data_IF_895375034317
#
_entry.id   IF_895375034317
#
_cell.length_a   1.000
_cell.length_b   1.000
_cell.length_c   1.000
_cell.angle_alpha   90.00
_cell.angle_beta   90.00
_cell.angle_gamma   90.00
#
_symmetry.space_group_name_H-M   'P 1'
#
loop_
_entity.id
_entity.type
_entity.pdbx_description
1 polymer ?
#
# COMPACT_ATOMS: atom_id res chain seq x y z
N UNK A 1 11.54 10.44 -3.90
CA UNK A 1 12.07 9.93 -5.82
C UNK A 1 10.53 9.63 -6.57
N UNK A 2 9.95 10.42 -7.00
CA UNK A 2 8.92 9.65 -7.89
C UNK A 2 8.96 8.53 -8.59
N UNK A 3 8.01 7.58 -8.22
CA UNK A 3 8.28 6.01 -9.15
C UNK A 3 8.18 5.72 -10.31
N UNK A 4 9.10 6.39 -10.86
CA UNK A 4 9.30 6.70 -12.71
C UNK A 4 9.36 4.48 -12.99
N UNK A 5 9.98 4.21 -12.32
CA UNK A 5 10.01 2.18 -12.03
C UNK A 5 8.97 1.67 -12.19
N UNK A 6 8.13 1.47 -11.54
CA UNK A 6 6.39 1.01 -11.13
C UNK A 6 5.60 1.62 -12.58
N UNK A 7 6.20 3.06 -12.86
CA UNK A 7 5.52 3.11 -14.00
C UNK A 7 5.64 3.15 -15.38
N UNK A 8 7.28 2.57 -15.72
CA UNK A 8 7.56 2.05 -16.66
C UNK A 8 7.44 0.38 -17.07
N UNK A 9 7.13 -0.02 -15.64
CA UNK A 9 7.01 -1.76 -15.40
C UNK A 9 5.90 -1.79 -15.66
N UNK A 10 4.66 -1.08 -15.16
CA UNK A 10 3.35 -1.21 -15.54
C UNK A 10 3.04 -0.62 -17.38
N UNK A 11 3.76 0.05 -17.65
CA UNK A 11 3.63 0.23 -19.22
C UNK A 11 4.36 -0.94 -19.95
N UNK A 12 5.08 -1.36 -19.73
CA UNK A 12 6.11 -2.65 -20.20
C UNK A 12 4.87 -3.60 -20.19
N UNK A 13 4.29 -4.07 -19.51
CA UNK A 13 3.56 -5.06 -19.56
C UNK A 13 2.01 -4.76 -19.89
N UNK A 14 1.64 -3.73 -19.75
CA UNK A 14 0.32 -3.23 -20.73
C UNK A 14 0.58 -3.76 -22.34
N UNK A 15 2.19 -2.87 -22.73
CA UNK A 15 2.49 -3.46 -23.90
C UNK A 15 3.12 -4.72 -24.22
N UNK A 16 3.10 -5.85 -23.83
CA UNK A 16 3.35 -7.20 -23.52
C UNK A 16 1.92 -7.94 -23.98
N UNK A 17 0.92 -7.19 -22.95
CA UNK A 17 -0.82 -7.51 -23.16
C UNK A 17 -1.46 -7.29 -24.45
N UNK A 18 -0.85 -6.36 -25.38
CA UNK A 18 -1.27 -5.66 -26.39
C UNK A 18 -0.87 -6.45 -27.80
N UNK A 19 -1.80 -6.67 -28.61
CA UNK A 19 -2.02 -7.25 -29.83
C UNK A 19 -1.01 -6.47 -30.84
N UNK A 20 -0.06 -7.44 -31.41
CA UNK A 20 0.87 -6.88 -32.48
C UNK A 20 0.10 -6.12 -33.56
N UNK A 21 0.29 -4.92 -33.90
CA UNK A 21 -0.44 -4.21 -34.85
C UNK A 21 -0.73 -2.96 -34.66
N UNK A 22 -0.68 -2.76 -33.65
CA UNK A 22 -1.81 -0.91 -33.02
C UNK A 22 -0.25 -0.36 -33.28
N UNK A 23 -1.06 1.13 -34.06
CA UNK A 23 0.11 1.45 -34.23
C UNK A 23 0.30 2.66 -32.88
N UNK A 24 1.87 3.57 -33.01
CA UNK A 24 1.98 4.09 -31.74
C UNK A 24 1.24 5.32 -31.88
N UNK A 25 0.47 5.98 -32.46
CA UNK A 25 -0.64 6.75 -32.05
C UNK A 25 -2.15 5.98 -30.98
N UNK A 26 -2.37 4.96 -30.97
CA UNK A 26 -3.30 3.74 -30.25
C UNK A 26 -1.96 3.69 -29.10
N UNK A 27 -1.04 3.38 -28.86
CA UNK A 27 -0.14 3.06 -27.67
C UNK A 27 -0.10 4.05 -26.75
N UNK A 28 0.11 5.45 -27.40
CA UNK A 28 -0.03 7.19 -27.03
C UNK A 28 -1.49 7.56 -26.16
N UNK A 29 -2.39 7.00 -27.11
CA UNK A 29 -3.88 7.28 -25.78
C UNK A 29 -4.20 6.50 -25.16
N UNK A 30 -3.79 5.03 -25.41
CA UNK A 30 -3.65 4.46 -24.15
C UNK A 30 -2.84 4.01 -23.11
N UNK A 31 -1.72 4.57 -22.95
CA UNK A 31 -0.95 5.50 -22.31
C UNK A 31 -1.28 6.62 -21.27
N UNK A 32 -2.16 7.69 -21.92
CA UNK A 32 -2.65 8.32 -21.49
C UNK A 32 -3.70 8.32 -20.63
N UNK A 33 -4.69 7.23 -21.25
CA UNK A 33 -6.03 6.84 -20.79
C UNK A 33 -5.53 5.74 -18.97
N UNK A 34 -4.32 4.83 -19.29
CA UNK A 34 -3.91 4.55 -17.86
C UNK A 34 -3.56 5.29 -17.03
N UNK A 35 -2.92 6.84 -17.33
CA UNK A 35 -2.12 7.46 -16.84
C UNK A 35 -3.38 8.33 -16.09
N UNK A 36 -4.77 8.46 -16.88
CA UNK A 36 -5.84 9.11 -16.28
C UNK A 36 -6.58 7.93 -15.17
N UNK A 37 -6.59 6.93 -15.34
CA UNK A 37 -6.41 5.71 -14.29
C UNK A 37 -6.56 5.90 -13.49
N UNK A 38 -5.20 5.23 -13.34
CA UNK A 38 -3.96 5.57 -12.28
C UNK A 38 -4.26 6.91 -11.39
N UNK A 39 -4.39 7.82 -11.58
CA UNK A 39 -4.21 9.12 -11.08
C UNK A 39 -6.09 9.75 -10.63
N UNK A 40 -7.11 8.59 -10.98
CA UNK A 40 -8.02 8.19 -10.16
C UNK A 40 -8.14 7.46 -9.36
N UNK A 41 -7.35 6.68 -9.00
CA UNK A 41 -7.22 5.51 -8.08
C UNK A 41 -6.90 6.17 -6.92
N UNK A 42 -6.70 5.97 -5.57
CA UNK A 42 -6.47 6.54 -4.71
C UNK A 42 -5.47 5.65 -3.68
N UNK A 43 -4.61 5.68 -4.79
CA UNK A 43 -3.19 5.25 -4.51
C UNK A 43 -2.23 5.66 -3.16
N UNK A 44 -2.36 4.88 -2.44
CA UNK A 44 -1.33 4.91 -1.19
C UNK A 44 0.18 4.81 -1.82
N UNK A 45 0.58 5.98 -1.17
CA UNK A 45 2.34 6.05 -1.38
C UNK A 45 2.98 4.63 -0.41
N UNK A 46 3.71 4.06 -1.30
CA UNK A 46 4.42 3.29 -0.08
C UNK A 46 5.33 3.76 1.21
N UNK A 47 5.60 5.00 1.27
CA UNK A 47 5.78 5.69 2.23
C UNK A 47 4.85 6.00 3.22
N UNK A 48 3.40 6.37 3.09
CA UNK A 48 2.07 6.08 3.90
C UNK A 48 1.65 4.68 4.47
N UNK A 49 1.68 3.59 3.63
CA UNK A 49 1.69 2.32 4.11
C UNK A 49 2.95 1.81 5.24
N UNK A 50 3.97 2.31 5.26
CA UNK A 50 4.99 2.24 6.34
C UNK A 50 4.91 2.90 7.15
N UNK A 51 4.51 4.19 7.32
CA UNK A 51 4.15 4.77 8.36
C UNK A 51 2.82 4.11 8.92
N UNK A 52 2.11 3.47 8.24
CA UNK A 52 0.77 2.70 9.09
C UNK A 52 0.79 1.10 9.46
N UNK A 53 1.94 0.73 9.12
CA UNK A 53 2.44 -0.37 9.39
C UNK A 53 3.59 -0.37 10.94
N UNK A 54 4.20 1.08 11.13
CA UNK A 54 4.59 1.54 11.72
C UNK A 54 3.49 1.96 13.30
N UNK A 55 2.57 2.24 13.04
CA UNK A 55 1.63 3.00 14.04
C UNK A 55 0.94 1.54 14.61
N UNK A 56 0.60 0.41 13.27
CA UNK A 56 0.03 -0.78 13.68
C UNK A 56 1.24 -1.50 14.98
N UNK A 57 2.14 -1.44 14.45
CA UNK A 57 3.24 -2.05 15.56
C UNK A 57 3.03 -1.52 17.17
N UNK A 58 3.70 -0.08 16.42
CA UNK A 58 3.24 0.61 18.62
C UNK A 58 2.09 0.10 19.34
N UNK A 59 0.87 0.03 18.39
CA UNK A 59 -0.45 0.01 18.83
C UNK A 59 -0.21 -1.63 19.62
N UNK A 60 0.24 -2.52 18.94
CA UNK A 60 0.48 -4.02 19.39
C UNK A 60 0.99 -3.80 20.99
N UNK A 61 2.24 -3.45 20.70
CA UNK A 61 3.46 -3.48 22.08
C UNK A 61 2.51 -2.37 23.24
N UNK A 62 1.22 -1.25 23.03
CA UNK A 62 0.59 -1.00 23.45
C UNK A 62 0.11 -1.48 24.06
N UNK A 63 -0.63 -2.46 23.76
CA UNK A 63 -2.24 -3.16 24.03
C UNK A 63 -1.30 -4.54 24.62
N UNK A 64 -0.07 -5.14 24.13
CA UNK A 64 0.02 -6.60 24.95
C UNK A 64 0.60 -5.84 26.34
N UNK A 65 1.08 -4.55 26.85
CA UNK A 65 1.58 -4.14 27.92
C UNK A 65 0.15 -4.01 29.18
N UNK A 66 -0.76 -3.40 27.70
CA UNK A 66 -2.34 -3.10 28.71
C UNK A 66 -2.56 -4.02 29.28
N UNK A 67 -2.96 -5.83 28.58
CA UNK A 67 -2.98 -6.92 28.61
C UNK A 67 -2.41 -7.24 29.79
N UNK A 68 -1.21 -7.57 29.99
CA UNK A 68 0.17 -7.77 30.64
C UNK A 68 -0.39 -7.00 32.27
N UNK A 69 -0.49 -5.72 32.54
CA UNK A 69 -1.00 -4.73 33.28
C UNK A 69 -2.32 -5.35 34.00
N UNK A 70 -3.51 -5.50 32.90
CA UNK A 70 -4.95 -5.98 33.22
C UNK A 70 -4.37 -7.12 34.24
N UNK A 71 -4.07 -7.77 33.56
CA UNK A 71 -3.74 -9.51 34.16
C UNK A 71 -2.66 -9.33 35.43
N UNK A 72 -2.17 -8.58 35.92
CA UNK A 72 -1.75 -8.42 37.31
C UNK A 72 -2.52 -8.03 38.19
N UNK A 73 -3.53 -6.50 37.81
CA UNK A 73 -4.66 -6.19 38.79
C UNK A 73 -5.49 -7.48 39.06
N UNK A 74 -5.89 -7.88 38.21
CA UNK A 74 -6.83 -8.95 37.89
C UNK A 74 -6.36 -10.07 39.12
N UNK A 75 -5.02 -10.90 38.89
CA UNK A 75 -4.42 -11.60 40.20
C UNK A 75 -4.37 -10.65 41.68
N UNK A 76 -3.76 -9.59 41.57
CA UNK A 76 -3.86 -8.77 42.94
C UNK A 76 -5.35 -8.66 43.43
N UNK A 77 -6.33 -8.44 42.92
CA UNK A 77 -7.58 -8.61 43.31
C UNK A 77 -8.36 -9.94 43.61
N UNK A 78 -7.78 -10.88 42.92
CA UNK A 78 -8.25 -12.80 43.15
C UNK A 78 -7.13 -12.99 44.31
N UNK A 79 -6.10 -12.76 44.92
CA UNK A 79 -5.61 -12.70 45.64
C UNK A 79 -5.37 -11.95 47.16
N UNK A 80 -6.54 -11.24 47.42
CA UNK A 80 -7.39 -10.83 47.96
C UNK A 80 -9.01 -11.32 48.80
#
# INVERSE_FOLDING_TARGET
MRNTKTFEEISAAVRSAMPPGLGADTEKNLRAALQAVLERLDLVSREELEVQQAVLQRTRERLERLEQLVAELEQRLASK
#
